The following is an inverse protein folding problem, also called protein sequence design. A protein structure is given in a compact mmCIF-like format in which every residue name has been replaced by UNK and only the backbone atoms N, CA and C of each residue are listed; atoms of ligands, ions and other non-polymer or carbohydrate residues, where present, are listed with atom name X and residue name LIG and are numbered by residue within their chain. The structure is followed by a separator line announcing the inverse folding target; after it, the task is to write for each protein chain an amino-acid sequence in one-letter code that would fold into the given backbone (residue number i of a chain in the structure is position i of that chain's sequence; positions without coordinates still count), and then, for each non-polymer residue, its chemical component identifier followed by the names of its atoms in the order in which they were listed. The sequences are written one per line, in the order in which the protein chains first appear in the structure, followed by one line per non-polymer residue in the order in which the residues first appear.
data_IF_928478359596
#
_entry.id   IF_928478359596
#
_cell.length_a   1.000
_cell.length_b   1.000
_cell.length_c   1.000
_cell.angle_alpha   90.00
_cell.angle_beta   90.00
_cell.angle_gamma   90.00
#
_symmetry.space_group_name_H-M   'P 1'
#
loop_
_entity.id
_entity.type
_entity.pdbx_description
1 polymer ?
#
# COMPACT_ATOMS: atom_id res chain seq x y z
N UNK A 1 -1.78 29.58 3.30
CA UNK A 1 -2.77 29.09 4.45
C UNK A 1 -3.19 30.13 5.04
N UNK A 2 -5.11 29.90 5.11
CA UNK A 2 -5.91 30.52 5.97
C UNK A 2 -5.73 29.56 7.89
N UNK A 3 -5.10 30.54 8.40
CA UNK A 3 -5.43 29.83 9.61
C UNK A 3 -7.06 29.68 9.93
N UNK A 4 -7.24 28.71 10.07
CA UNK A 4 -8.44 27.74 10.89
C UNK A 4 -9.28 29.11 12.13
N UNK A 5 -9.81 29.76 12.15
CA UNK A 5 -10.07 30.46 13.21
C UNK A 5 -10.66 29.47 14.52
N UNK A 6 -10.53 29.82 15.92
CA UNK A 6 -11.89 28.33 16.66
C UNK A 6 -12.93 29.47 16.71
N UNK A 7 -13.91 28.53 16.31
CA UNK A 7 -15.56 29.18 16.61
C UNK A 7 -15.56 28.66 17.45
N UNK A 8 -15.79 30.07 18.54
CA UNK A 8 -16.38 30.12 20.08
C UNK A 8 -17.90 30.09 19.58
N UNK A 9 -18.10 28.68 20.21
CA UNK A 9 -19.57 28.77 20.16
C UNK A 9 -20.15 29.68 21.29
N UNK A 10 -20.77 30.59 21.13
CA UNK A 10 -21.59 31.41 22.06
C UNK A 10 -22.52 30.57 22.48
N UNK A 11 -22.63 30.22 23.55
CA UNK A 11 -23.92 29.75 24.10
C UNK A 11 -23.97 31.11 25.39
N UNK A 12 -25.57 31.42 25.11
CA UNK A 12 -25.64 33.01 25.98
C UNK A 12 -25.45 32.02 27.34
N UNK A 13 -25.34 31.12 27.60
CA UNK A 13 -25.30 30.54 28.88
C UNK A 13 -23.95 30.52 29.75
N UNK A 14 -23.43 31.24 30.15
CA UNK A 14 -22.10 31.24 30.89
C UNK A 14 -21.50 30.04 31.66
N UNK A 15 -22.56 29.39 32.10
CA UNK A 15 -22.56 28.11 32.85
C UNK A 15 -21.94 26.64 31.75
N UNK A 16 -22.15 26.92 30.48
CA UNK A 16 -21.67 26.13 29.78
C UNK A 16 -20.91 25.90 28.59
N UNK A 17 -19.98 27.38 28.78
CA UNK A 17 -19.00 27.55 27.69
C UNK A 17 -17.97 26.64 27.76
N UNK A 18 -17.46 25.47 27.95
CA UNK A 18 -16.60 24.57 28.71
C UNK A 18 -16.63 23.16 28.10
N UNK A 19 -18.12 22.72 27.61
CA UNK A 19 -18.06 21.66 27.29
C UNK A 19 -17.23 20.96 26.21
N UNK A 20 -16.67 19.69 26.77
CA UNK A 20 -16.03 18.93 25.66
C UNK A 20 -17.16 18.56 24.76
N UNK A 21 -16.02 18.91 23.11
CA UNK A 21 -16.73 17.81 21.77
C UNK A 21 -16.47 16.96 22.35
N UNK A 22 -17.52 15.31 21.79
CA UNK A 22 -17.23 14.12 21.87
C UNK A 22 -17.00 13.47 20.26
N UNK A 23 -16.31 13.25 19.59
CA UNK A 23 -16.53 12.58 18.14
C UNK A 23 -16.31 11.38 17.99
N UNK A 24 -17.76 10.65 17.84
CA UNK A 24 -17.26 9.42 17.61
C UNK A 24 -17.69 8.77 16.12
N UNK A 25 -16.48 8.23 15.91
CA UNK A 25 -16.23 7.68 14.28
C UNK A 25 -17.03 5.94 14.73
N UNK A 26 -17.27 5.97 13.90
CA UNK A 26 -17.87 4.37 13.45
C UNK A 26 -17.64 3.91 12.27
N UNK A 27 -16.61 3.15 12.57
CA UNK A 27 -15.59 2.81 11.02
C UNK A 27 -16.38 1.45 10.43
N UNK A 28 -16.91 1.54 9.78
CA UNK A 28 -17.52 0.54 8.47
C UNK A 28 -18.79 0.15 8.73
N UNK A 29 -19.69 1.90 9.05
CA UNK A 29 -20.98 2.17 8.93
C UNK A 29 -21.48 3.32 8.23
N UNK A 30 -21.82 3.23 7.04
CA UNK A 30 -22.12 3.99 5.94
C UNK A 30 -23.91 3.72 5.30
N UNK A 31 -24.24 5.06 4.32
CA UNK A 31 -25.20 4.82 4.23
C UNK A 31 -25.33 4.04 2.91
N UNK A 32 -26.24 2.85 2.81
CA UNK A 32 -26.44 2.17 1.48
C UNK A 32 -27.66 1.70 1.17
N UNK A 33 -28.06 1.48 -0.01
CA UNK A 33 -29.46 1.07 -0.44
C UNK A 33 -30.39 0.51 0.79
N UNK A 34 -31.68 -0.03 1.16
CA UNK A 34 -32.44 -0.53 1.90
C UNK A 34 -32.30 -1.88 1.51
N UNK A 35 -31.20 -2.84 1.42
CA UNK A 35 -31.81 -4.62 1.24
C UNK A 35 -31.25 -5.46 1.79
N UNK A 36 -31.77 -6.47 2.13
CA UNK A 36 -31.55 -7.65 3.22
C UNK A 36 -30.04 -7.46 3.62
N UNK A 37 -29.14 -7.43 2.60
CA UNK A 37 -27.94 -7.68 3.11
C UNK A 37 -27.16 -6.15 3.81
N UNK A 38 -27.98 -5.12 3.67
CA UNK A 38 -27.56 -3.66 4.56
C UNK A 38 -27.76 -4.18 6.36
N UNK A 39 -26.62 -4.64 6.50
CA UNK A 39 -26.44 -5.03 8.29
C UNK A 39 -26.83 -3.90 8.71
N UNK A 40 -26.25 -2.76 8.55
CA UNK A 40 -26.66 -1.59 9.76
C UNK A 40 -28.15 -0.97 9.53
N UNK A 41 -29.09 -1.38 8.77
CA UNK A 41 -30.46 -1.12 7.83
C UNK A 41 -31.04 -1.75 8.63
N UNK A 42 -30.68 -2.79 9.05
CA UNK A 42 -31.50 -4.33 9.56
C UNK A 42 -31.17 -4.16 11.03
N UNK A 43 -30.18 -3.66 11.76
CA UNK A 43 -30.19 -4.16 12.99
C UNK A 43 -30.75 -2.83 14.19
N UNK A 44 -31.09 -3.19 14.76
CA UNK A 44 -31.90 -2.57 16.71
C UNK A 44 -31.17 -1.65 16.76
N UNK A 45 -31.37 -0.67 15.77
CA UNK A 45 -30.55 0.52 16.57
C UNK A 45 -31.06 2.53 17.19
N UNK A 46 -32.08 1.73 17.69
CA UNK A 46 -33.22 3.10 18.84
C UNK A 46 -32.34 4.19 19.19
N UNK A 47 -30.99 4.36 19.42
CA UNK A 47 -30.08 5.81 19.88
C UNK A 47 -29.87 6.44 18.54
N UNK A 48 -29.07 5.47 17.53
CA UNK A 48 -28.99 5.66 16.16
C UNK A 48 -30.06 6.74 15.19
N UNK A 49 -31.45 5.43 15.03
CA UNK A 49 -32.12 6.13 14.30
C UNK A 49 -32.94 7.15 15.03
N UNK A 50 -32.80 7.43 16.42
CA UNK A 50 -32.98 8.95 17.03
C UNK A 50 -32.76 9.59 16.38
N UNK A 51 -30.98 9.43 16.71
CA UNK A 51 -30.05 10.46 16.28
C UNK A 51 -30.32 11.43 15.03
N UNK A 52 -30.44 10.10 14.21
CA UNK A 52 -30.71 10.51 12.65
C UNK A 52 -32.14 11.36 12.26
N UNK A 53 -32.72 11.04 12.78
CA UNK A 53 -34.19 11.98 13.18
C UNK A 53 -34.35 13.05 13.37
N UNK A 54 -33.92 13.48 14.89
CA UNK A 54 -33.94 14.70 15.71
C UNK A 54 -33.04 15.48 15.59
N UNK A 55 -31.46 14.95 15.02
CA UNK A 55 -30.70 16.14 14.96
C UNK A 55 -30.39 16.27 13.23
N UNK A 56 -29.33 17.40 12.97
CA UNK A 56 -28.98 17.79 11.60
C UNK A 56 -28.30 16.41 11.30
N UNK A 57 -27.93 15.90 9.95
CA UNK A 57 -27.34 14.84 9.46
C UNK A 57 -26.76 15.56 7.75
N UNK A 58 -25.61 15.37 7.74
CA UNK A 58 -25.51 15.43 6.76
C UNK A 58 -24.50 14.08 6.27
N UNK A 59 -24.65 13.95 4.93
CA UNK A 59 -23.76 12.93 3.70
C UNK A 59 -22.25 13.94 3.67
N UNK A 60 -21.14 12.89 3.78
CA UNK A 60 -19.85 13.53 3.71
C UNK A 60 -19.43 12.43 1.95
N UNK A 61 -18.55 13.03 1.41
CA UNK A 61 -17.91 11.96 0.29
C UNK A 61 -16.72 11.52 1.37
N UNK A 62 -16.58 9.80 1.35
CA UNK A 62 -15.49 9.47 1.92
C UNK A 62 -14.58 8.69 1.10
N UNK A 63 -14.57 9.25 -0.35
CA UNK A 63 -13.61 8.74 -1.26
C UNK A 63 -13.47 9.60 -2.47
N UNK A 64 -12.32 9.20 -3.11
CA UNK A 64 -11.92 9.95 -4.14
C UNK A 64 -11.15 11.45 -4.09
N UNK A 65 -11.60 12.47 -5.14
CA UNK A 65 -11.01 14.09 -4.51
C UNK A 65 -11.17 14.87 -3.62
N UNK A 66 -12.42 14.28 -2.75
CA UNK A 66 -13.22 15.04 -1.58
C UNK A 66 -12.30 15.16 -0.83
N UNK A 67 -11.68 13.80 -0.25
CA UNK A 67 -10.58 13.14 1.06
C UNK A 67 -9.07 13.37 0.62
N UNK A 68 -8.63 13.86 -0.81
CA UNK A 68 -7.20 14.14 -1.25
C UNK A 68 -6.63 13.25 -2.01
N UNK A 69 -7.25 12.18 -2.30
CA UNK A 69 -7.17 11.19 -3.25
C UNK A 69 -6.63 11.48 -4.53
N UNK A 70 -6.02 10.94 -5.94
CA UNK A 70 -5.52 11.26 -6.75
C UNK A 70 -6.71 11.43 -7.74
N UNK A 71 -7.97 10.72 -7.83
CA UNK A 71 -8.65 10.84 -8.69
C UNK A 71 -10.28 10.22 -7.90
N UNK A 72 -11.37 10.98 -8.54
CA UNK A 72 -12.78 10.02 -7.70
C UNK A 72 -13.18 8.57 -7.93
N UNK A 73 -12.03 7.69 -8.59
CA UNK A 73 -12.00 6.77 -8.64
C UNK A 73 -11.44 5.86 -7.30
N UNK A 74 -10.52 6.39 -6.76
CA UNK A 74 -10.07 6.01 -5.96
C UNK A 74 -10.60 6.20 -4.30
N UNK A 75 -10.46 4.58 -4.10
CA UNK A 75 -11.33 4.02 -2.76
C UNK A 75 -10.38 4.84 -1.68
N UNK A 76 -11.57 5.63 -0.92
CA UNK A 76 -11.14 6.18 0.26
C UNK A 76 -11.03 5.01 1.30
N UNK A 77 -9.94 5.51 2.70
CA UNK A 77 -9.61 4.28 3.59
C UNK A 77 -9.50 5.42 4.88
N UNK A 78 -9.35 4.73 6.03
CA UNK A 78 -9.05 5.30 7.21
C UNK A 78 -8.16 6.51 7.89
N UNK A 79 -7.09 6.07 7.01
CA UNK A 79 -6.19 6.72 6.87
C UNK A 79 -6.31 8.53 6.63
N UNK A 80 -6.85 8.48 5.10
CA UNK A 80 -7.30 9.70 4.71
C UNK A 80 -8.19 10.49 5.58
N UNK A 81 -9.57 9.43 5.59
CA UNK A 81 -10.49 10.08 6.27
C UNK A 81 -10.27 10.56 7.77
N UNK A 82 -9.23 9.85 8.64
CA UNK A 82 -9.01 10.74 9.88
C UNK A 82 -8.03 11.61 9.79
N UNK A 83 -7.21 11.64 8.50
CA UNK A 83 -6.22 12.40 8.63
C UNK A 83 -6.70 13.73 7.80
N UNK A 84 -7.99 14.02 7.58
CA UNK A 84 -8.91 14.75 6.77
C UNK A 84 -9.58 15.17 8.48
N UNK A 85 -10.36 14.78 9.29
CA UNK A 85 -11.07 15.17 10.37
C UNK A 85 -9.64 15.85 10.98
N UNK A 86 -8.75 15.10 11.38
CA UNK A 86 -8.07 15.65 12.04
C UNK A 86 -7.11 17.16 11.93
N UNK A 87 -6.85 17.27 10.55
CA UNK A 87 -6.14 18.43 9.51
C UNK A 87 -7.81 19.98 9.83
N UNK A 88 -9.18 19.53 9.66
CA UNK A 88 -9.85 19.85 9.74
C UNK A 88 -10.02 20.44 8.07
N UNK A 89 -9.53 19.97 6.95
CA UNK A 89 -9.11 20.21 5.93
C UNK A 89 -8.47 19.37 5.00
N UNK A 90 -9.21 19.16 3.51
CA UNK A 90 -8.49 18.37 2.41
C UNK A 90 -7.47 18.62 2.08
N UNK A 91 -6.08 17.83 2.13
CA UNK A 91 -4.78 17.77 1.52
C UNK A 91 -4.50 16.20 0.48
N UNK A 92 -3.18 16.57 -0.57
CA UNK A 92 -2.89 15.93 -0.90
C UNK A 92 -2.36 14.33 -0.12
N UNK A 93 -2.97 13.44 -0.26
CA UNK A 93 -2.49 12.62 0.60
C UNK A 93 -1.58 11.83 0.05
N UNK A 94 -0.94 10.72 0.60
CA UNK A 94 0.22 9.81 0.33
C UNK A 94 0.60 9.47 -1.28
N UNK A 95 -0.79 9.10 -1.53
CA UNK A 95 -0.21 8.53 -2.94
C UNK A 95 -0.26 9.59 -4.18
N UNK A 96 -1.18 10.58 -3.96
CA UNK A 96 -1.21 11.68 -4.64
C UNK A 96 0.12 12.93 -4.59
N UNK A 97 0.78 12.71 -3.55
CA UNK A 97 1.79 12.97 -3.17
C UNK A 97 2.91 12.40 -3.64
N UNK A 98 2.82 11.40 -3.58
CA UNK A 98 4.29 10.25 -4.48
C UNK A 98 3.83 11.04 -5.77
N UNK A 99 2.73 10.48 -6.57
CA UNK A 99 2.18 10.74 -8.08
C UNK A 99 2.98 12.15 -8.42
N UNK A 100 2.72 13.31 -7.66
CA UNK A 100 3.43 14.81 -7.84
C UNK A 100 4.94 14.44 -7.81
N UNK A 101 5.56 14.23 -6.94
CA UNK A 101 6.83 14.26 -6.79
C UNK A 101 7.32 13.53 -8.13
N UNK A 102 6.75 12.08 -8.24
CA UNK A 102 7.24 11.53 -9.44
C UNK A 102 7.64 12.20 -10.26
N UNK A 103 6.23 12.84 -10.75
CA UNK A 103 6.07 13.83 -11.99
C UNK A 103 6.84 14.90 -12.26
N UNK A 104 6.91 15.72 -10.90
CA UNK A 104 7.86 16.51 -11.10
C UNK A 104 9.51 16.80 -10.96
N UNK A 105 9.85 15.30 -11.20
CA UNK A 105 11.05 14.82 -10.92
C UNK A 105 11.80 15.01 -9.21
N UNK A 106 10.51 15.83 -8.56
CA UNK A 106 11.21 16.54 -6.79
C UNK A 106 11.55 14.68 -6.09
N UNK A 107 11.34 13.99 -6.53
CA UNK A 107 11.48 12.31 -5.68
C UNK A 107 12.50 12.17 -6.27
N UNK A 108 13.32 12.26 -7.25
CA UNK A 108 14.70 11.74 -7.87
C UNK A 108 15.57 12.92 -7.96
N UNK A 109 15.24 14.23 -7.56
CA UNK A 109 16.38 15.18 -6.92
C UNK A 109 16.52 14.61 -5.15
N UNK A 110 15.35 14.38 -4.22
CA UNK A 110 16.22 13.96 -3.40
C UNK A 110 17.32 12.85 -2.62
N UNK A 111 17.97 13.93 -1.03
CA UNK A 111 19.31 13.54 -0.80
C UNK A 111 18.85 11.84 -0.54
N UNK A 112 17.27 11.11 -0.48
CA UNK A 112 17.33 9.90 -0.01
C UNK A 112 17.23 8.84 -1.50
N UNK A 113 16.67 9.74 -2.69
CA UNK A 113 16.72 8.87 -3.81
C UNK A 113 18.35 8.51 -4.16
N UNK A 114 19.39 9.62 -4.01
CA UNK A 114 20.75 9.84 -4.54
C UNK A 114 21.21 8.39 -3.51
N UNK A 115 21.32 8.70 -2.64
CA UNK A 115 21.87 7.49 -1.30
C UNK A 115 21.61 5.98 -1.94
N UNK A 116 19.98 6.01 -2.40
CA UNK A 116 19.32 4.64 -2.15
C UNK A 116 19.96 4.32 -4.05
N UNK A 117 20.46 4.94 -5.07
CA UNK A 117 20.53 4.28 -6.32
C UNK A 117 22.35 4.58 -6.47
N UNK A 118 22.66 5.04 -5.23
CA UNK A 118 24.27 4.61 -5.31
C UNK A 118 24.76 3.72 -5.33
N UNK A 119 24.15 2.07 -4.67
CA UNK A 119 24.44 0.73 -5.26
C UNK A 119 25.28 0.76 -6.12
N UNK A 120 24.80 1.75 -7.53
CA UNK A 120 25.50 1.47 -9.02
C UNK A 120 27.11 1.61 -8.87
N UNK A 121 27.56 2.81 -8.12
CA UNK A 121 28.97 2.36 -7.98
C UNK A 121 29.61 1.64 -7.22
N UNK A 122 29.01 0.70 -6.68
CA UNK A 122 29.52 -0.22 -5.90
C UNK A 122 29.13 -1.85 -6.25
N UNK A 123 28.48 -1.96 -7.46
CA UNK A 123 28.31 -3.20 -7.80
C UNK A 123 26.79 -3.70 -7.11
N UNK A 124 26.14 -3.35 -6.09
CA UNK A 124 25.21 -4.00 -5.19
C UNK A 124 23.94 -3.91 -5.88
N UNK A 125 23.00 -4.22 -5.42
CA UNK A 125 21.68 -4.42 -5.70
C UNK A 125 20.51 -3.40 -5.23
N UNK A 126 20.15 -3.04 -6.40
CA UNK A 126 18.83 -2.11 -5.68
C UNK A 126 17.43 -3.25 -5.34
N UNK A 127 16.82 -3.53 -4.18
CA UNK A 127 15.85 -4.01 -3.95
C UNK A 127 14.39 -2.72 -3.88
N UNK A 128 13.12 -3.69 -4.38
CA UNK A 128 11.58 -2.64 -4.35
C UNK A 128 11.08 -4.06 -3.31
N UNK A 129 10.43 -3.33 -2.48
CA UNK A 129 9.14 -4.11 -1.95
C UNK A 129 8.25 -3.68 -1.88
N UNK A 130 7.35 -4.33 -1.74
CA UNK A 130 5.78 -3.44 -1.36
C UNK A 130 4.49 -4.14 -2.24
N UNK A 131 3.53 -3.70 -1.82
CA UNK A 131 1.98 -4.57 -2.42
C UNK A 131 1.75 -4.09 -4.18
N UNK A 132 1.69 -5.32 -4.54
CA UNK A 132 2.04 -5.23 -6.18
C UNK A 132 0.19 -4.76 -6.67
N UNK A 133 -0.40 -3.88 -6.94
CA UNK A 133 -1.45 -3.51 -7.10
C UNK A 133 -1.41 -1.76 -7.69
N UNK A 134 -2.56 -2.04 -8.66
CA UNK A 134 -2.87 -0.19 -8.74
C UNK A 134 -4.15 -0.21 -7.46
N UNK A 135 -4.35 -0.77 -6.79
CA UNK A 135 -5.57 -0.30 -6.01
C UNK A 135 -5.44 0.51 -4.84
N UNK A 136 -3.95 1.27 -4.93
CA UNK A 136 -3.68 2.84 -4.34
C UNK A 136 -4.12 2.89 -3.18
N UNK A 137 -4.06 1.67 -2.10
CA UNK A 137 -4.63 1.97 -0.63
C UNK A 137 -3.18 2.06 -0.05
N UNK A 138 -1.92 1.39 -0.25
CA UNK A 138 -0.81 1.17 0.59
C UNK A 138 0.44 1.69 -0.86
N UNK A 139 0.26 1.30 -1.78
CA UNK A 139 1.05 1.71 -2.76
C UNK A 139 0.37 1.50 -4.80
N UNK A 140 1.29 1.62 -5.30
CA UNK A 140 0.44 1.56 -6.82
C UNK A 140 2.25 1.35 -7.94
N UNK A 141 1.36 0.34 -8.66
CA UNK A 141 2.25 -0.45 -9.27
C UNK A 141 2.77 0.70 -10.69
N UNK A 142 2.41 1.90 -11.11
CA UNK A 142 3.43 3.14 -11.83
C UNK A 142 4.55 3.51 -11.21
N UNK A 143 3.78 3.57 -9.75
CA UNK A 143 5.25 4.25 -8.84
C UNK A 143 6.37 3.43 -9.11
N UNK A 144 6.09 2.37 -8.85
CA UNK A 144 7.39 0.86 -8.79
C UNK A 144 7.80 1.11 -9.93
N UNK A 145 7.07 1.38 -11.33
CA UNK A 145 7.64 1.26 -12.76
C UNK A 145 8.38 2.97 -13.32
N UNK A 146 8.09 3.74 -12.51
CA UNK A 146 8.62 4.79 -12.38
C UNK A 146 10.22 4.58 -12.20
N UNK A 147 10.03 4.00 -10.91
CA UNK A 147 11.36 4.09 -10.14
C UNK A 147 12.33 3.27 -10.82
N UNK A 148 11.64 2.36 -11.41
CA UNK A 148 12.54 1.41 -11.95
C UNK A 148 13.49 1.91 -13.48
N UNK A 149 12.19 2.86 -14.28
CA UNK A 149 13.07 3.50 -15.55
C UNK A 149 13.84 4.15 -14.88
N UNK A 150 13.46 5.46 -14.16
CA UNK A 150 14.56 5.97 -13.43
C UNK A 150 15.71 5.43 -12.68
N UNK A 151 15.62 4.65 -12.30
CA UNK A 151 17.47 3.83 -11.84
C UNK A 151 17.61 3.00 -13.02
N UNK A 152 17.47 2.72 -14.02
CA UNK A 152 18.13 2.53 -15.16
C UNK A 152 18.75 3.88 -15.68
N UNK A 153 18.23 4.88 -16.05
CA UNK A 153 18.43 6.02 -16.28
C UNK A 153 19.36 6.39 -15.34
N UNK A 154 19.59 6.42 -14.27
CA UNK A 154 20.98 6.55 -13.56
C UNK A 154 21.84 5.83 -13.63
N UNK A 155 22.04 4.77 -13.72
CA UNK A 155 22.71 3.66 -13.87
C UNK A 155 23.13 2.71 -13.10
N UNK A 156 22.10 2.47 -12.49
CA UNK A 156 21.75 1.29 -11.44
C UNK A 156 22.00 -0.30 -12.73
N UNK A 157 22.36 -1.28 -12.30
CA UNK A 157 22.64 -2.12 -13.29
C UNK A 157 21.87 -3.79 -12.90
N UNK A 158 21.57 -3.66 -11.04
CA UNK A 158 20.94 -5.18 -10.36
C UNK A 158 20.08 -4.46 -10.21
N UNK A 159 18.25 -4.69 -10.51
CA UNK A 159 17.44 -4.57 -9.44
C UNK A 159 16.25 -6.01 -9.22
N UNK A 160 15.69 -6.20 -7.81
CA UNK A 160 15.49 -6.98 -7.55
C UNK A 160 13.83 -6.89 -7.10
N UNK A 161 13.01 -7.55 -7.35
CA UNK A 161 11.46 -6.85 -7.11
C UNK A 161 10.47 -8.14 -6.02
N UNK A 162 10.45 -7.48 -5.17
CA UNK A 162 9.94 -8.41 -4.07
C UNK A 162 8.36 -8.35 -4.05
N UNK A 163 7.51 -8.74 -4.63
CA UNK A 163 6.04 -8.69 -4.82
C UNK A 163 5.31 -8.91 -3.88
N UNK A 164 4.28 -8.54 -2.94
CA UNK A 164 3.42 -8.24 -1.84
C UNK A 164 2.07 -8.72 -2.40
N UNK A 165 1.43 -10.34 -3.13
CA UNK A 165 0.14 -9.50 -3.69
C UNK A 165 -0.98 -9.79 -3.08
N UNK A 166 -1.60 -8.51 -3.63
CA UNK A 166 -3.10 -8.12 -3.01
C UNK A 166 -4.52 -8.99 -2.59
N UNK A 167 -5.38 -8.74 -3.61
CA UNK A 167 -6.63 -9.60 -3.38
C UNK A 167 -7.24 -8.93 -2.67
N UNK A 168 -7.19 -8.08 -2.24
CA UNK A 168 -7.82 -6.78 -0.87
C UNK A 168 -8.64 -5.76 -1.48
N UNK A 169 -7.50 -5.15 -2.12
CA UNK A 169 -7.75 -3.72 -2.56
C UNK A 169 -8.56 -3.80 -3.74
N UNK A 170 -8.12 -4.96 -4.90
CA UNK A 170 -8.25 -5.13 -5.80
C UNK A 170 -8.82 -6.78 -6.12
N UNK A 171 -9.24 -7.14 -6.90
CA UNK A 171 -9.87 -8.35 -7.24
C UNK A 171 -9.00 -9.54 -6.18
N UNK A 172 -9.94 -10.38 -5.91
CA UNK A 172 -9.15 -11.78 -5.00
C UNK A 172 -8.48 -12.56 -5.93
N UNK A 173 -8.45 -12.50 -7.30
CA UNK A 173 -7.69 -13.71 -8.19
C UNK A 173 -6.82 -12.49 -9.15
N UNK A 174 -7.14 -11.19 -9.04
CA UNK A 174 -6.48 -10.92 -10.24
C UNK A 174 -4.85 -10.21 -9.83
N UNK A 175 -3.92 -10.79 -9.14
CA UNK A 175 -2.59 -10.76 -9.64
C UNK A 175 -1.74 -11.24 -10.25
N UNK A 176 -2.74 -12.07 -11.59
CA UNK A 176 -1.62 -12.42 -12.94
C UNK A 176 -1.93 -11.22 -13.83
N UNK A 177 -3.16 -10.49 -13.53
CA UNK A 177 -3.56 -9.01 -14.34
C UNK A 177 -2.17 -7.88 -14.68
N UNK A 178 -1.30 -8.53 -13.20
CA UNK A 178 -0.51 -6.93 -12.96
C UNK A 178 0.33 -7.96 -13.39
N UNK A 179 0.94 -9.24 -12.94
CA UNK A 179 2.33 -9.72 -12.79
C UNK A 179 2.37 -10.03 -14.70
N UNK A 180 2.03 -10.82 -15.45
CA UNK A 180 2.46 -10.88 -16.62
C UNK A 180 2.47 -9.63 -17.57
N UNK A 181 1.76 -8.78 -17.69
CA UNK A 181 2.05 -7.38 -17.74
C UNK A 181 3.23 -6.73 -17.42
N UNK A 182 3.90 -6.96 -15.81
CA UNK A 182 4.82 -6.25 -15.53
C UNK A 182 6.14 -7.01 -15.64
N UNK A 183 6.16 -8.31 -15.92
CA UNK A 183 7.11 -8.99 -16.52
C UNK A 183 7.76 -9.08 -17.91
N UNK A 184 6.62 -8.31 -18.99
CA UNK A 184 7.04 -8.09 -20.30
C UNK A 184 7.34 -6.90 -20.18
N UNK A 185 6.96 -5.94 -19.05
CA UNK A 185 7.24 -4.36 -18.80
C UNK A 185 9.02 -4.32 -18.44
N UNK A 186 9.66 -5.46 -17.99
CA UNK A 186 10.79 -5.54 -17.81
C UNK A 186 11.56 -5.91 -18.75
N UNK A 187 11.28 -7.48 -19.35
CA UNK A 187 11.71 -7.97 -20.42
C UNK A 187 12.16 -6.67 -21.29
N UNK A 188 11.34 -5.84 -21.42
CA UNK A 188 11.29 -4.69 -22.47
C UNK A 188 12.34 -3.36 -21.90
N UNK A 189 12.22 -3.54 -20.21
CA UNK A 189 13.68 -2.58 -20.40
C UNK A 189 14.84 -3.14 -19.26
N UNK A 190 15.04 -4.67 -19.83
CA UNK A 190 16.55 -5.29 -19.43
C UNK A 190 16.97 -4.86 -20.92
N UNK A 191 18.69 -4.52 -20.59
CA UNK A 191 19.63 -4.92 -21.67
C UNK A 191 20.64 -4.87 -20.89
N UNK A 192 21.93 -5.40 -21.86
CA UNK A 192 23.68 -5.30 -21.08
C UNK A 192 23.73 -4.60 -20.13
N UNK A 193 23.18 -3.35 -19.58
CA UNK A 193 23.89 -2.60 -18.98
C UNK A 193 22.42 -2.87 -17.25
N UNK A 194 21.49 -3.42 -17.86
CA UNK A 194 20.20 -3.19 -17.08
C UNK A 194 19.29 -4.70 -16.50
N UNK A 195 19.41 -5.01 -15.34
CA UNK A 195 18.88 -6.61 -15.20
C UNK A 195 18.03 -6.11 -13.85
N UNK A 196 16.58 -6.27 -14.03
CA UNK A 196 15.34 -6.11 -13.28
C UNK A 196 14.73 -7.40 -13.31
N UNK A 197 14.51 -8.32 -12.30
CA UNK A 197 13.76 -9.28 -11.85
C UNK A 197 12.70 -9.52 -10.90
N UNK A 198 11.69 -9.81 -10.94
CA UNK A 198 11.36 -10.68 -9.82
C UNK A 198 12.12 -11.05 -9.07
N UNK A 199 11.98 -11.43 -7.68
CA UNK A 199 12.74 -12.20 -6.76
C UNK A 199 12.36 -12.92 -6.20
N UNK A 200 11.39 -12.80 -5.05
CA UNK A 200 9.94 -12.95 -4.44
C UNK A 200 9.23 -12.71 -4.43
N UNK A 201 7.52 -13.28 -3.85
CA UNK A 201 6.82 -12.92 -3.71
C UNK A 201 5.96 -13.45 -2.91
N UNK A 202 4.55 -13.37 -2.29
CA UNK A 202 3.82 -13.97 -1.45
C UNK A 202 2.26 -13.17 -1.25
N UNK A 203 1.28 -13.84 -0.94
CA UNK A 203 0.53 -12.98 -0.28
C UNK A 203 0.54 -12.04 1.22
N UNK A 204 0.11 -10.80 0.59
CA UNK A 204 -0.08 -9.93 1.87
C UNK A 204 -0.23 -10.08 3.38
N UNK A 205 -1.11 -11.06 3.55
CA UNK A 205 -1.86 -12.02 4.76
C UNK A 205 -1.19 -12.81 5.19
N UNK A 206 -0.34 -13.32 4.71
CA UNK A 206 0.24 -14.50 4.70
C UNK A 206 2.00 -14.36 5.03
N UNK A 207 2.62 -13.10 4.51
CA UNK A 207 4.08 -12.59 4.71
C UNK A 207 4.42 -10.77 4.74
N UNK A 208 5.22 -10.31 5.35
CA UNK A 208 5.58 -8.91 5.65
C UNK A 208 4.52 -7.86 6.04
N UNK A 209 3.52 -7.83 5.74
CA UNK A 209 2.34 -7.06 5.92
C UNK A 209 1.63 -6.85 6.99
N UNK A 210 2.28 -7.82 8.15
CA UNK A 210 1.67 -7.27 9.42
C UNK A 210 1.44 -5.84 10.13
N UNK A 211 0.84 -5.52 11.15
CA UNK A 211 0.60 -3.78 12.14
C UNK A 211 0.38 -4.60 13.22
N UNK A 212 0.82 -3.34 14.04
CA UNK A 212 0.57 -3.41 15.68
C UNK A 212 1.18 -4.48 16.45
N UNK A 213 2.07 -5.01 15.82
CA UNK A 213 2.86 -6.26 16.38
C UNK A 213 1.84 -7.60 16.22
N UNK A 214 0.59 -7.65 15.85
CA UNK A 214 -0.43 -8.40 16.03
C UNK A 214 0.24 -10.11 15.73
N UNK A 215 1.25 -9.88 14.41
CA UNK A 215 1.67 -11.40 13.72
C UNK A 215 3.25 -11.20 13.60
N UNK A 216 4.17 -11.36 14.29
CA UNK A 216 5.49 -11.10 13.92
C UNK A 216 6.04 -12.31 13.32
N UNK A 217 5.65 -13.62 13.41
CA UNK A 217 6.03 -14.44 12.80
C UNK A 217 5.72 -14.54 11.59
N UNK A 218 4.52 -13.85 10.59
CA UNK A 218 4.20 -13.08 9.32
C UNK A 218 5.35 -12.68 8.71
N UNK A 219 5.91 -11.87 9.87
CA UNK A 219 7.15 -10.58 9.91
C UNK A 219 8.34 -11.44 8.62
N UNK A 220 8.76 -12.17 10.16
CA UNK A 220 9.82 -13.09 10.06
C UNK A 220 10.00 -14.15 9.11
N UNK A 221 8.33 -14.52 8.30
CA UNK A 221 8.51 -15.37 7.17
C UNK A 221 8.54 -14.79 5.92
N UNK A 222 8.54 -12.77 5.80
CA UNK A 222 8.49 -12.31 4.49
C UNK A 222 10.26 -12.04 4.39
N UNK A 223 10.99 -11.76 6.28
CA UNK A 223 12.31 -11.70 5.99
C UNK A 223 13.34 -12.52 5.60
N UNK A 224 12.57 -13.96 5.97
CA UNK A 224 13.04 -15.23 5.40
C UNK A 224 12.84 -15.80 3.93
N UNK A 225 12.33 -15.25 3.53
CA UNK A 225 11.42 -14.90 2.25
C UNK A 225 12.26 -14.00 1.45
N UNK A 226 12.11 -12.88 1.36
CA UNK A 226 12.47 -11.66 0.79
C UNK A 226 14.41 -11.33 1.28
N UNK A 227 15.06 -11.66 2.29
CA UNK A 227 16.28 -11.46 2.30
C UNK A 227 16.80 -12.98 2.35
N UNK A 228 16.86 -13.97 2.96
CA UNK A 228 17.72 -14.76 2.46
C UNK A 228 17.35 -16.10 1.27
N UNK A 229 15.79 -15.66 0.97
CA UNK A 229 15.62 -16.42 -0.59
C UNK A 229 15.07 -17.37 -0.38
N UNK A 230 14.66 -17.88 1.50
CA UNK A 230 13.69 -19.18 1.32
C UNK A 230 12.51 -19.12 1.53
N UNK A 231 12.08 -20.42 0.61
CA UNK A 231 10.68 -20.56 0.78
C UNK A 231 10.88 -21.75 -1.02
N UNK A 232 9.53 -22.01 -1.16
CA UNK A 232 9.26 -23.23 -2.38
C UNK A 232 9.69 -22.24 -4.03
N UNK A 233 10.92 -22.89 -4.59
CA UNK A 233 11.01 -22.24 -5.35
C UNK A 233 10.65 -22.23 -6.89
N UNK A 234 10.59 -21.37 -7.79
CA UNK A 234 10.01 -21.42 -9.39
C UNK A 234 10.59 -20.65 -9.92
N UNK A 235 10.43 -20.67 -11.50
CA UNK A 235 11.00 -20.45 -12.18
C UNK A 235 10.44 -18.83 -13.42
N UNK A 236 9.28 -18.43 -12.61
CA UNK A 236 8.76 -17.56 -12.72
C UNK A 236 7.34 -16.81 -11.65
N UNK A 237 7.42 -15.59 -11.38
CA UNK A 237 5.95 -15.14 -10.65
C UNK A 237 4.60 -15.84 -11.12
N UNK A 238 4.27 -15.40 -12.43
CA UNK A 238 3.25 -16.34 -13.40
C UNK A 238 3.03 -17.83 -12.63
N UNK A 239 4.34 -18.93 -12.91
CA UNK A 239 4.45 -19.89 -12.68
C UNK A 239 3.80 -20.18 -10.90
N UNK A 240 4.53 -19.39 -10.42
CA UNK A 240 4.25 -19.84 -8.61
C UNK A 240 2.83 -19.20 -8.26
N UNK A 241 2.12 -18.07 -8.79
CA UNK A 241 1.04 -18.03 -8.49
C UNK A 241 -0.05 -19.03 -9.38
N UNK A 242 -0.24 -19.37 -10.12
CA UNK A 242 -0.52 -20.88 -11.01
C UNK A 242 -1.19 -21.65 -10.10
N UNK A 243 0.42 -22.25 -10.18
CA UNK A 243 0.25 -23.85 -9.70
C UNK A 243 -0.41 -23.10 -7.57
N UNK A 244 0.51 -22.52 -6.96
CA UNK A 244 -0.46 -22.71 -5.60
C UNK A 244 -1.81 -22.67 -5.56
N UNK A 245 -2.44 -21.64 -6.92
CA UNK A 245 -4.00 -21.75 -6.90
C UNK A 245 -4.48 -22.94 -7.09
N UNK A 246 -3.75 -23.81 -7.88
CA UNK A 246 -4.53 -24.91 -8.73
C UNK A 246 -4.06 -25.62 -7.22
N UNK A 247 -2.78 -25.59 -6.57
CA UNK A 247 -3.15 -26.36 -5.13
C UNK A 247 -3.97 -25.85 -4.13
N UNK A 248 -4.15 -24.90 -3.70
CA UNK A 248 -4.40 -24.77 -2.75
C UNK A 248 -6.04 -23.77 -2.61
N UNK A 249 -6.61 -23.36 -4.03
CA UNK A 249 -7.58 -22.83 -4.10
C UNK A 249 -7.57 -21.42 -3.49
N UNK A 250 -6.91 -20.81 -2.96
CA UNK A 250 -6.44 -19.30 -2.24
C UNK A 250 -6.87 -18.98 -3.28
N UNK A 251 -7.21 -17.30 -2.30
CA UNK A 251 -6.88 -16.04 -3.17
C UNK A 251 -5.80 -15.05 -3.00
N UNK A 252 -5.41 -14.55 -3.83
CA UNK A 252 -4.04 -13.70 -3.85
C UNK A 252 -3.31 -13.31 -2.52
N UNK A 253 -3.96 -12.64 -1.65
CA UNK A 253 -3.58 -12.18 -0.78
C UNK A 253 -3.18 -13.10 0.28
N UNK A 254 -3.83 -14.56 0.37
CA UNK A 254 -3.42 -16.02 1.44
C UNK A 254 -2.04 -16.34 0.43
N UNK A 255 -2.03 -16.53 -0.66
CA UNK A 255 -0.76 -17.31 -1.33
C UNK A 255 0.17 -17.53 -0.53
N UNK A 256 0.95 -18.40 -0.30
CA UNK A 256 2.17 -19.49 0.27
C UNK A 256 3.45 -18.27 -0.03
N UNK A 257 4.48 -18.18 0.28
CA UNK A 257 5.92 -17.23 -0.20
C UNK A 257 6.05 -18.17 -1.17
N UNK A 258 6.98 -17.61 -2.11
CA UNK A 258 7.65 -18.22 -2.99
C UNK A 258 8.89 -17.50 -3.49
N UNK A 259 9.72 -18.16 -3.76
CA UNK A 259 11.54 -17.48 -4.59
C UNK A 259 11.15 -18.22 -5.85
N UNK A 260 12.03 -16.57 -6.73
CA UNK A 260 12.03 -17.24 -7.91
C UNK A 260 13.52 -17.52 -8.11
N UNK A 261 14.04 -18.81 -9.01
CA UNK A 261 15.20 -19.23 -8.57
C UNK A 261 15.44 -19.79 -10.12
N UNK A 262 16.83 -19.71 -10.31
CA UNK A 262 17.65 -20.24 -11.45
C UNK A 262 18.39 -21.15 -10.73
N UNK A 263 18.77 -22.22 -11.47
CA UNK A 263 19.24 -23.95 -11.26
C UNK A 263 19.73 -24.11 -10.36
N UNK A 264 18.69 -23.81 -8.98
CA UNK A 264 18.18 -24.14 -7.74
C UNK A 264 18.62 -22.65 -6.87
N UNK A 265 19.29 -21.87 -6.89
CA UNK A 265 19.77 -20.52 -6.42
C UNK A 265 18.57 -19.39 -6.68
N UNK A 266 18.41 -18.93 -5.52
CA UNK A 266 17.44 -17.65 -5.24
C UNK A 266 18.15 -16.54 -6.41
N UNK A 267 17.44 -15.76 -7.07
CA UNK A 267 17.90 -14.69 -7.98
C UNK A 267 18.07 -13.15 -7.33
N UNK A 268 17.64 -13.12 -5.97
CA UNK A 268 18.04 -11.99 -5.40
C UNK A 268 17.71 -12.10 -3.43
N UNK A 269 18.70 -12.38 -3.21
CA UNK A 269 18.92 -12.61 -1.78
C UNK A 269 19.11 -10.89 -1.33
N UNK A 270 18.77 -10.18 -0.19
CA UNK A 270 19.31 -9.48 0.16
C UNK A 270 20.35 -9.21 1.47
N UNK A 271 21.68 -8.62 0.71
CA UNK A 271 23.24 -8.80 1.42
C UNK A 271 23.22 -7.12 2.08
N UNK A 272 24.17 -7.26 2.84
CA UNK A 272 25.10 -5.93 3.62
C UNK A 272 25.45 -5.05 2.16
N UNK A 273 25.07 -3.90 2.25
CA UNK A 273 25.98 -3.02 1.33
C UNK A 273 24.32 -2.55 -0.14
N UNK A 274 23.19 -3.49 -0.16
CA UNK A 274 22.45 -3.52 -1.24
C UNK A 274 21.43 -2.50 -0.75
N UNK A 275 20.79 -1.57 -1.18
CA UNK A 275 19.94 -0.37 -1.20
C UNK A 275 18.66 -1.75 -1.35
N UNK A 276 17.28 -1.17 -0.19
CA UNK A 276 15.90 -1.55 -0.18
C UNK A 276 15.03 -0.37 -0.06
N UNK A 277 14.39 -0.17 -1.07
CA UNK A 277 13.05 0.65 -0.75
C UNK A 277 11.61 -0.22 -1.03
N UNK A 278 11.01 0.09 0.04
CA UNK A 278 9.89 -0.12 0.51
C UNK A 278 9.13 0.59 0.30
N UNK A 279 8.11 0.42 -1.26
CA UNK A 279 7.47 1.81 -2.17
C UNK A 279 6.00 1.86 -1.49
N UNK A 280 5.25 1.31 -0.36
CA UNK A 280 4.12 1.49 0.27
C UNK A 280 3.63 2.92 0.74
N UNK A 281 3.52 4.10 -0.04
CA UNK A 281 3.50 5.60 0.74
C UNK A 281 2.69 5.29 2.06
N UNK A 282 1.63 4.41 2.39
CA UNK A 282 1.12 3.87 3.34
C UNK A 282 1.98 2.76 4.16
N UNK A 283 2.47 3.68 5.77
CA UNK A 283 3.17 3.19 6.44
C UNK A 283 2.94 2.18 7.56
N UNK A 284 1.63 1.77 7.95
CA UNK A 284 1.33 0.48 8.94
C UNK A 284 1.30 -0.50 8.77
N UNK A 285 1.75 -0.56 7.37
CA UNK A 285 2.42 -2.35 7.11
C UNK A 285 3.59 -2.38 6.76
N UNK A 286 4.30 -1.18 6.98
CA UNK A 286 5.70 -1.25 6.52
C UNK A 286 6.67 -1.15 7.78
N UNK A 287 6.06 -0.86 8.62
CA UNK A 287 6.97 -0.35 10.07
C UNK A 287 7.79 -1.35 10.30
N UNK A 288 6.87 -2.76 10.72
CA UNK A 288 7.59 -4.20 11.21
C UNK A 288 8.93 -4.39 10.54
N UNK A 289 8.18 -4.97 8.99
CA UNK A 289 9.37 -5.14 8.70
C UNK A 289 11.05 -4.63 8.62
N UNK A 290 10.72 -3.25 7.79
CA UNK A 290 11.46 -1.92 8.32
C UNK A 290 12.03 -2.49 9.59
N UNK A 291 11.49 -2.56 10.47
CA UNK A 291 12.30 -2.81 11.76
C UNK A 291 13.70 -4.46 12.10
N UNK A 292 12.54 -5.00 11.44
CA UNK A 292 13.23 -6.33 11.20
C UNK A 292 14.31 -6.85 10.44
#
# INVERSE_FOLDING_TARGET
MNKLERIKFVNNDAENAERPVFIIVMDGVGLAPDTASNAVKNAKTPTLDMLMEKYPMLKLKAHGTAVGLPSDDDMGNSEVGHNAIGAGQVFAQGAKLVSNSIESGKMFDSKAWKEIVSVKDTGKTLHFIGLFSDGNVHSHIDHLKAMLVQAKKEGVHTVRIHILLDGRDVGETSALDYVIPFEAFLAGLNDASFDAKIASGGGRMNITMDRYGANWPMVEKGWHTHVLGEGRQFASAEEAITEYRKETGCIDQDLPPFVIAKDGKPLGTIEDGDSVVFYNFRGDRAIEISKA
#
